data_IF_746096946988
#
_entry.id   IF_746096946988
#
_cell.length_a   1.000
_cell.length_b   1.000
_cell.length_c   1.000
_cell.angle_alpha   90.00
_cell.angle_beta   90.00
_cell.angle_gamma   90.00
#
_symmetry.space_group_name_H-M   'P 1'
#
loop_
_entity.id
_entity.type
_entity.pdbx_description
1 polymer ?
#
# COMPACT_ATOMS: atom_id res chain seq x y z
N UNK A 1 61.06 39.48 55.81
CA UNK A 1 60.50 40.82 55.94
C UNK A 1 58.84 39.46 54.48
N UNK A 2 57.94 39.81 54.92
CA UNK A 2 56.56 39.10 54.67
C UNK A 2 56.02 40.47 53.76
N UNK A 3 55.53 40.28 52.62
CA UNK A 3 54.33 41.01 52.06
C UNK A 3 53.16 39.84 52.21
N UNK A 4 52.42 40.45 51.83
CA UNK A 4 50.68 40.07 52.42
C UNK A 4 49.68 39.47 51.16
N UNK A 5 48.98 39.02 52.02
CA UNK A 5 48.12 38.05 50.65
C UNK A 5 47.42 38.90 50.12
N UNK A 6 46.66 39.13 49.04
CA UNK A 6 45.80 39.77 48.13
C UNK A 6 44.76 39.59 48.36
N UNK A 7 43.71 40.29 49.20
CA UNK A 7 42.18 39.78 49.30
C UNK A 7 41.32 38.98 48.54
N UNK A 8 40.23 38.11 49.10
CA UNK A 8 38.82 38.21 47.81
C UNK A 8 37.99 39.23 47.58
N UNK A 9 38.11 39.55 46.64
CA UNK A 9 36.90 40.12 46.61
C UNK A 9 36.11 40.15 44.38
N UNK A 10 35.80 38.85 44.55
CA UNK A 10 35.44 38.77 43.31
C UNK A 10 33.73 39.58 43.10
N UNK A 11 33.98 40.57 43.04
CA UNK A 11 32.48 41.46 42.69
C UNK A 11 31.75 40.73 41.31
N UNK A 12 31.16 39.93 41.42
CA UNK A 12 30.28 39.97 40.41
C UNK A 12 29.69 40.84 39.75
N UNK A 13 29.80 41.49 38.65
CA UNK A 13 29.53 43.12 38.15
C UNK A 13 28.01 42.52 37.81
N UNK A 14 26.79 43.14 38.47
CA UNK A 14 25.66 43.65 39.27
C UNK A 14 24.56 43.90 37.38
N UNK A 15 26.15 44.25 36.53
CA UNK A 15 25.40 44.54 35.42
C UNK A 15 23.70 43.75 34.92
N UNK A 16 22.81 44.98 34.30
CA UNK A 16 21.49 44.34 34.16
C UNK A 16 21.87 43.96 32.40
N UNK A 17 22.87 44.17 32.13
CA UNK A 17 23.29 43.63 30.81
C UNK A 17 23.49 42.29 30.79
N UNK A 18 24.18 41.41 32.11
CA UNK A 18 25.09 39.96 31.99
C UNK A 18 24.01 39.27 32.17
N UNK A 19 22.71 39.84 33.52
CA UNK A 19 20.90 39.44 33.64
C UNK A 19 20.27 38.97 32.54
N UNK A 20 20.56 39.84 31.05
CA UNK A 20 19.88 39.79 30.38
C UNK A 20 20.26 38.69 29.45
N UNK A 21 21.72 38.79 29.18
CA UNK A 21 22.40 37.65 28.39
C UNK A 21 22.10 36.15 28.95
N UNK A 22 22.13 35.85 30.37
CA UNK A 22 21.47 34.77 30.97
C UNK A 22 20.26 34.48 30.42
N UNK A 23 19.22 35.19 30.12
CA UNK A 23 18.03 34.96 30.37
C UNK A 23 17.35 34.75 28.62
N UNK A 24 18.38 35.76 27.86
CA UNK A 24 18.22 35.06 26.44
C UNK A 24 18.46 33.96 25.85
N UNK A 25 19.93 33.55 26.35
CA UNK A 25 20.58 31.87 26.32
C UNK A 25 19.53 31.10 27.18
N UNK A 26 19.15 31.13 28.05
CA UNK A 26 17.64 30.00 29.05
C UNK A 26 16.34 29.99 28.09
N UNK A 27 16.13 31.03 27.24
CA UNK A 27 15.22 31.85 26.68
C UNK A 27 14.98 30.09 25.52
N UNK A 28 16.59 31.10 24.31
CA UNK A 28 16.90 30.33 23.68
C UNK A 28 17.28 28.59 23.45
N UNK A 29 17.76 28.44 24.78
CA UNK A 29 17.85 26.35 24.99
C UNK A 29 16.51 26.44 25.64
N UNK A 30 15.56 26.96 25.57
CA UNK A 30 14.20 26.45 26.13
C UNK A 30 13.34 26.05 24.87
N UNK A 31 13.66 27.02 23.84
CA UNK A 31 12.83 26.97 22.60
C UNK A 31 13.34 26.21 22.05
N UNK A 32 14.64 25.98 21.71
CA UNK A 32 15.45 25.17 20.91
C UNK A 32 15.05 23.38 21.56
N UNK A 33 15.35 23.34 22.93
CA UNK A 33 14.98 22.14 23.51
C UNK A 33 13.25 21.59 23.56
N UNK A 34 12.04 22.64 23.06
CA UNK A 34 10.96 22.64 23.48
C UNK A 34 10.57 22.12 21.38
N UNK A 35 11.30 23.00 20.86
CA UNK A 35 10.85 22.52 19.21
C UNK A 35 11.76 21.25 18.94
N UNK A 36 12.51 20.98 19.36
CA UNK A 36 12.80 19.28 18.86
C UNK A 36 12.49 18.48 19.49
N UNK A 37 11.95 18.38 20.92
CA UNK A 37 10.68 17.48 21.63
C UNK A 37 9.43 17.52 20.75
N UNK A 38 9.00 19.14 20.10
CA UNK A 38 8.20 18.37 18.80
C UNK A 38 7.85 17.82 18.14
N UNK A 39 8.71 18.27 17.20
CA UNK A 39 9.39 17.55 16.13
C UNK A 39 9.73 16.08 16.48
N UNK A 40 9.99 15.56 17.17
CA UNK A 40 10.32 14.06 17.99
C UNK A 40 9.12 13.24 18.09
N UNK A 41 8.36 13.92 18.51
CA UNK A 41 6.96 13.38 19.17
C UNK A 41 5.85 13.78 17.52
N UNK A 42 5.89 14.57 16.53
CA UNK A 42 5.54 14.18 15.67
C UNK A 42 5.78 13.14 14.61
N UNK A 43 7.18 13.04 14.27
CA UNK A 43 7.62 12.11 13.34
C UNK A 43 7.51 9.97 14.52
N UNK A 44 6.98 10.62 15.53
CA UNK A 44 6.57 8.97 16.16
C UNK A 44 5.06 9.09 15.87
N UNK A 45 4.04 10.04 16.24
CA UNK A 45 2.97 9.83 15.82
C UNK A 45 2.71 9.44 14.60
N UNK A 46 3.03 9.88 12.96
CA UNK A 46 2.79 9.67 11.87
C UNK A 46 3.37 8.59 11.36
N UNK A 47 4.46 8.06 12.27
CA UNK A 47 5.60 6.75 11.72
C UNK A 47 6.29 6.57 10.35
N UNK A 48 7.15 6.30 10.65
CA UNK A 48 8.55 6.82 9.43
C UNK A 48 7.56 6.49 8.35
N UNK A 49 8.16 7.31 7.21
CA UNK A 49 7.54 7.10 5.94
C UNK A 49 8.34 5.46 4.73
N UNK A 50 7.68 4.71 4.51
CA UNK A 50 8.67 3.88 3.84
C UNK A 50 9.04 4.08 2.61
N UNK A 51 9.79 2.71 2.29
CA UNK A 51 10.79 3.42 0.98
C UNK A 51 10.14 3.16 -0.08
N UNK A 52 10.15 3.60 -1.72
CA UNK A 52 9.84 2.94 -2.89
C UNK A 52 10.34 1.73 -2.87
N UNK A 53 9.93 0.60 -3.63
CA UNK A 53 10.48 -0.86 -3.85
C UNK A 53 10.40 -0.83 -5.03
N UNK A 54 11.40 -1.67 -5.63
CA UNK A 54 10.93 -1.72 -7.29
C UNK A 54 10.19 -2.59 -7.30
N UNK A 55 8.76 -2.76 -7.13
CA UNK A 55 8.03 -3.73 -7.24
C UNK A 55 7.66 -4.47 -8.54
N UNK A 56 7.50 -5.80 -9.11
CA UNK A 56 7.58 -6.30 -10.23
C UNK A 56 6.13 -5.88 -11.39
N UNK A 57 5.28 -5.53 -10.15
CA UNK A 57 4.13 -5.20 -10.95
C UNK A 57 3.80 -3.47 -10.68
N UNK A 58 4.92 -3.11 -11.20
CA UNK A 58 4.65 -1.61 -10.47
C UNK A 58 4.46 -0.65 -11.73
N UNK A 59 4.98 -1.04 -12.81
CA UNK A 59 5.11 -1.02 -14.22
C UNK A 59 3.84 -0.54 -15.06
N UNK A 60 3.63 0.10 -16.27
CA UNK A 60 2.55 0.28 -16.71
C UNK A 60 1.88 -0.93 -17.45
N UNK A 61 2.79 -1.62 -18.10
CA UNK A 61 2.94 -2.95 -18.32
C UNK A 61 3.48 -4.13 -17.89
N UNK A 62 3.34 -3.71 -16.76
CA UNK A 62 3.82 -4.90 -15.58
C UNK A 62 2.55 -5.91 -14.79
N UNK A 63 2.63 -6.67 -15.35
CA UNK A 63 1.98 -8.39 -14.49
C UNK A 63 2.16 -8.06 -13.05
N UNK A 64 0.95 -8.82 -12.12
CA UNK A 64 1.60 -9.68 -11.03
C UNK A 64 2.56 -11.04 -11.80
N UNK A 65 3.51 -11.31 -10.52
CA UNK A 65 4.55 -12.32 -10.96
C UNK A 65 3.55 -13.02 -10.08
N UNK A 66 2.85 -14.14 -10.53
CA UNK A 66 2.35 -14.98 -10.15
C UNK A 66 2.31 -16.31 -9.76
N UNK A 67 3.79 -16.74 -9.56
CA UNK A 67 4.55 -17.39 -7.95
C UNK A 67 5.12 -16.45 -7.36
N UNK A 68 5.46 -15.26 -7.08
CA UNK A 68 5.23 -15.01 -5.78
C UNK A 68 3.41 -14.54 -5.61
N UNK A 69 3.09 -14.79 -5.63
CA UNK A 69 1.27 -14.99 -5.20
C UNK A 69 0.84 -16.29 -5.00
N UNK A 70 1.41 -17.25 -5.44
CA UNK A 70 1.57 -18.99 -4.65
C UNK A 70 2.54 -18.61 -3.49
N UNK A 71 3.21 -18.41 -3.55
CA UNK A 71 4.61 -18.69 -2.79
C UNK A 71 3.75 -17.34 -1.39
N UNK A 72 3.23 -16.58 -1.43
CA UNK A 72 2.46 -15.42 -0.26
C UNK A 72 1.02 -15.98 -0.25
N UNK A 73 0.48 -16.80 -0.81
CA UNK A 73 -0.75 -17.46 -0.28
C UNK A 73 -0.19 -18.54 0.65
N UNK A 74 1.51 -19.19 0.64
CA UNK A 74 1.50 -20.49 1.64
C UNK A 74 1.92 -19.20 2.85
N UNK A 75 3.06 -18.38 2.63
CA UNK A 75 3.11 -17.28 3.72
C UNK A 75 1.50 -17.00 4.71
N UNK A 76 0.52 -16.36 3.68
CA UNK A 76 -0.53 -16.23 4.40
C UNK A 76 -1.15 -17.55 5.36
N UNK A 77 -1.29 -18.57 4.82
CA UNK A 77 -1.94 -19.64 5.35
C UNK A 77 -1.06 -20.55 6.43
N UNK A 78 -0.14 -20.63 6.39
CA UNK A 78 1.30 -20.85 7.47
C UNK A 78 1.45 -19.57 8.74
N UNK A 79 0.98 -18.59 8.38
CA UNK A 79 1.78 -17.23 9.47
C UNK A 79 0.62 -16.53 9.76
N UNK A 80 -0.08 -16.33 8.42
CA UNK A 80 -0.82 -14.94 8.66
C UNK A 80 -2.59 -15.81 9.68
N UNK A 81 -3.02 -16.83 8.92
CA UNK A 81 -4.64 -17.26 8.94
C UNK A 81 -4.98 -17.43 10.35
N UNK A 82 -3.94 -17.53 11.11
CA UNK A 82 -4.24 -17.67 12.58
C UNK A 82 -4.71 -16.62 13.04
N UNK A 83 -4.46 -15.07 13.04
CA UNK A 83 -5.03 -14.27 13.48
C UNK A 83 -5.97 -13.18 12.54
N UNK A 84 -5.46 -13.70 11.26
CA UNK A 84 -6.04 -12.39 10.09
C UNK A 84 -6.87 -12.79 9.52
N UNK A 85 -8.34 -12.19 9.12
CA UNK A 85 -9.24 -12.74 8.64
C UNK A 85 -8.82 -12.12 7.24
N UNK A 86 -9.66 -13.10 5.80
CA UNK A 86 -9.62 -12.42 4.57
C UNK A 86 -10.87 -12.75 3.73
N UNK A 87 -11.93 -12.18 4.03
CA UNK A 87 -13.16 -12.66 4.64
C UNK A 87 -13.54 -11.76 2.89
N UNK A 88 -12.91 -11.22 1.89
CA UNK A 88 -13.63 -11.04 0.91
C UNK A 88 -12.71 -11.86 -0.24
N UNK A 89 -12.14 -12.91 0.00
CA UNK A 89 -11.25 -13.51 -1.43
C UNK A 89 -12.30 -15.38 -0.88
N UNK A 90 -11.82 -15.49 -1.65
CA UNK A 90 -12.90 -17.37 -1.71
C UNK A 90 -11.70 -18.54 -2.66
N UNK A 91 -11.93 -19.61 -2.38
CA UNK A 91 -11.24 -20.28 -2.78
C UNK A 91 -11.22 -20.43 -4.71
N UNK A 92 -12.33 -20.31 -4.99
CA UNK A 92 -12.45 -19.75 -6.49
C UNK A 92 -11.75 -18.80 -7.16
N UNK A 93 -11.33 -17.53 -6.41
CA UNK A 93 -10.53 -16.62 -6.36
C UNK A 93 -8.95 -16.78 -7.22
N UNK A 94 -8.92 -17.71 -6.47
CA UNK A 94 -7.26 -18.31 -6.48
C UNK A 94 -6.96 -19.23 -7.82
N UNK A 95 -8.02 -19.77 -8.51
CA UNK A 95 -7.85 -20.90 -9.51
C UNK A 95 -7.79 -19.90 -10.68
N UNK A 96 -6.77 -20.82 -11.44
CA UNK A 96 -6.28 -19.66 -12.86
C UNK A 96 -5.64 -18.29 -12.55
N UNK A 97 -5.00 -18.05 -10.87
CA UNK A 97 -4.33 -17.46 -10.87
C UNK A 97 -3.15 -18.07 -10.24
N UNK A 98 -3.05 -18.29 -9.07
CA UNK A 98 -2.36 -18.99 -8.28
C UNK A 98 -2.49 -20.63 -8.31
N UNK A 99 -3.00 -21.15 -8.26
CA UNK A 99 -3.66 -22.51 -8.25
C UNK A 99 -4.56 -23.07 -9.21
N UNK A 100 -4.55 -24.39 -9.48
CA UNK A 100 -4.95 -25.01 -10.20
C UNK A 100 -6.69 -25.29 -9.55
N UNK A 101 -7.44 -25.81 -10.50
CA UNK A 101 -8.79 -26.06 -9.73
C UNK A 101 -8.57 -27.26 -8.94
N UNK A 102 -8.00 -28.47 -9.14
CA UNK A 102 -8.08 -29.71 -8.45
C UNK A 102 -7.43 -29.15 -7.07
N UNK A 103 -6.19 -28.25 -7.35
CA UNK A 103 -5.55 -28.09 -5.85
C UNK A 103 -6.61 -26.72 -5.28
N UNK A 104 -7.05 -25.84 -5.63
CA UNK A 104 -8.02 -25.20 -4.68
C UNK A 104 -9.36 -25.84 -4.32
N UNK A 105 -9.52 -26.76 -4.92
CA UNK A 105 -10.67 -27.99 -4.51
C UNK A 105 -9.97 -28.77 -3.25
N UNK A 106 -8.67 -29.31 -3.61
CA UNK A 106 -8.21 -30.07 -2.52
C UNK A 106 -7.69 -28.84 -1.08
N UNK A 107 -7.65 -28.03 -1.14
CA UNK A 107 -7.57 -26.95 -0.31
C UNK A 107 -8.50 -26.69 0.97
N UNK A 108 -9.28 -26.41 -0.38
CA UNK A 108 -11.02 -26.40 -0.06
C UNK A 108 -11.44 -27.74 0.75
N UNK A 109 -11.01 -28.14 0.73
CA UNK A 109 -11.99 -30.10 1.44
C UNK A 109 -11.07 -29.96 2.18
N UNK A 110 -9.81 -29.96 2.78
CA UNK A 110 -9.28 -29.83 3.88
C UNK A 110 -9.85 -28.93 5.22
N UNK A 111 -10.91 -28.39 4.86
CA UNK A 111 -11.52 -27.26 5.64
C UNK A 111 -12.78 -27.73 5.95
N UNK A 112 -13.03 -27.69 7.46
CA UNK A 112 -15.04 -27.73 7.67
C UNK A 112 -15.33 -26.50 8.17
N UNK A 113 -16.58 -26.24 7.02
CA UNK A 113 -17.43 -25.02 7.16
C UNK A 113 -18.50 -25.84 7.28
N UNK A 114 -19.42 -24.71 8.18
CA UNK A 114 -20.75 -25.31 9.09
C UNK A 114 -21.20 -24.31 7.72
N UNK A 115 -22.78 -25.52 7.43
CA UNK A 115 -23.57 -25.45 6.38
C UNK A 115 -25.42 -25.40 7.42
N UNK A 116 -25.90 -25.25 6.66
CA UNK A 116 -27.71 -25.25 6.94
C UNK A 116 -28.02 -24.02 7.56
N UNK A 117 -30.01 -24.16 7.83
CA UNK A 117 -29.76 -25.53 8.41
C UNK A 117 -30.19 -26.88 7.29
N UNK A 118 -30.32 -27.87 7.88
CA UNK A 118 -30.61 -29.10 7.27
C UNK A 118 -32.42 -29.32 7.34
N UNK A 119 -33.27 -30.39 7.21
CA UNK A 119 -34.61 -30.74 6.82
C UNK A 119 -35.17 -30.63 8.33
N UNK A 120 -33.94 -30.90 9.53
CA UNK A 120 -34.48 -31.14 10.95
C UNK A 120 -34.18 -29.42 11.33
N UNK A 121 -33.93 -28.40 10.91
CA UNK A 121 -33.70 -27.18 11.55
C UNK A 121 -31.87 -27.11 11.76
N UNK A 122 -31.07 -27.99 11.49
CA UNK A 122 -30.02 -28.09 13.06
C UNK A 122 -28.71 -27.82 12.12
N UNK A 123 -27.64 -26.96 12.20
CA UNK A 123 -26.66 -26.79 11.06
C UNK A 123 -25.71 -27.83 11.26
N UNK A 124 -25.19 -28.14 10.39
CA UNK A 124 -24.43 -29.07 9.55
C UNK A 124 -22.75 -28.67 9.38
N UNK A 125 -21.90 -29.58 9.45
CA UNK A 125 -20.50 -29.34 8.94
C UNK A 125 -20.44 -30.43 8.01
N UNK A 126 -19.61 -29.64 6.40
CA UNK A 126 -19.06 -30.22 5.39
C UNK A 126 -18.29 -29.43 4.91
N UNK A 127 -17.30 -30.33 4.38
CA UNK A 127 -15.97 -29.99 3.66
C UNK A 127 -15.91 -29.09 2.51
N UNK A 128 -14.88 -28.26 2.77
CA UNK A 128 -15.25 -26.63 1.83
C UNK A 128 -15.48 -26.77 0.62
N UNK A 129 -15.94 -25.96 -0.11
CA UNK A 129 -15.73 -26.30 -1.45
C UNK A 129 -15.31 -24.78 -2.32
N UNK A 130 -15.03 -24.40 -3.58
CA UNK A 130 -14.57 -23.27 -4.41
C UNK A 130 -15.56 -22.15 -3.47
N UNK A 131 -16.99 -22.34 -3.67
CA UNK A 131 -17.64 -21.00 -3.21
C UNK A 131 -17.28 -20.50 -1.94
N UNK A 132 -16.54 -21.64 -0.96
CA UNK A 132 -16.59 -20.61 0.10
C UNK A 132 -15.46 -19.73 0.70
N UNK A 133 -15.79 -18.93 1.20
CA UNK A 133 -14.96 -17.97 1.92
C UNK A 133 -13.22 -18.86 2.50
N UNK A 134 -12.02 -17.87 2.49
CA UNK A 134 -11.00 -18.24 3.29
C UNK A 134 -11.39 -18.33 4.41
N UNK A 135 -11.26 -19.20 5.48
CA UNK A 135 -11.50 -19.32 7.13
C UNK A 135 -11.09 -18.10 8.00
N UNK A 136 -11.84 -18.04 9.03
CA UNK A 136 -12.17 -16.74 9.92
C UNK A 136 -11.71 -16.99 11.21
N UNK A 137 -10.42 -16.90 11.76
CA UNK A 137 -9.61 -17.18 12.67
C UNK A 137 -10.77 -17.11 14.31
N UNK A 138 -11.44 -16.25 13.77
CA UNK A 138 -11.68 -16.20 14.90
C UNK A 138 -13.97 -15.83 14.96
N UNK A 139 -14.28 -16.51 15.57
CA UNK A 139 -16.03 -16.35 15.49
C UNK A 139 -16.62 -14.66 15.72
N UNK A 140 -16.16 -13.81 16.38
CA UNK A 140 -16.79 -11.87 15.78
C UNK A 140 -15.23 -11.07 16.54
N UNK A 141 -15.31 -9.86 16.50
CA UNK A 141 -14.32 -9.46 17.13
C UNK A 141 -14.15 -9.20 18.28
N UNK A 142 -15.06 -9.66 19.20
CA UNK A 142 -14.83 -9.21 21.29
C UNK A 142 -13.92 -10.89 20.51
N UNK A 143 -14.33 -11.36 20.84
CA UNK A 143 -13.36 -12.99 20.37
C UNK A 143 -11.93 -12.46 20.14
N UNK A 144 -11.74 -11.93 18.82
CA UNK A 144 -10.04 -11.53 18.28
C UNK A 144 -9.46 -10.57 19.12
N UNK A 145 -9.92 -9.30 19.93
CA UNK A 145 -10.02 -9.09 20.64
C UNK A 145 -9.36 -9.41 22.37
N UNK A 146 -10.03 -10.36 23.16
CA UNK A 146 -9.85 -11.34 23.94
C UNK A 146 -8.33 -11.96 23.77
N UNK A 147 -8.27 -13.08 22.51
CA UNK A 147 -7.38 -13.57 22.14
C UNK A 147 -5.73 -12.54 22.25
N UNK A 148 -6.10 -11.38 21.33
CA UNK A 148 -4.63 -10.74 21.37
C UNK A 148 -4.62 -9.41 22.09
N UNK A 149 -5.21 -9.24 23.51
CA UNK A 149 -4.93 -8.39 24.41
C UNK A 149 -5.19 -7.34 24.98
N UNK A 150 -6.42 -7.45 23.79
CA UNK A 150 -7.28 -6.01 23.61
C UNK A 150 -7.56 -5.80 22.13
N UNK A 151 -5.95 -6.05 21.47
CA UNK A 151 -5.93 -5.55 19.68
C UNK A 151 -7.03 -6.18 18.73
N UNK A 152 -7.56 -5.50 18.17
CA UNK A 152 -8.31 -6.61 17.30
C UNK A 152 -6.81 -6.28 15.80
N UNK A 153 -7.01 -7.92 15.58
CA UNK A 153 -5.97 -7.89 13.86
C UNK A 153 -6.89 -7.24 12.91
N UNK A 154 -6.85 -6.36 11.69
CA UNK A 154 -7.48 -6.36 10.62
C UNK A 154 -7.81 -7.01 9.88
N UNK A 155 -8.91 -7.61 8.99
CA UNK A 155 -9.48 -8.23 7.71
C UNK A 155 -8.18 -7.91 6.78
N UNK A 156 -7.39 -8.98 6.30
CA UNK A 156 -5.89 -8.59 4.99
C UNK A 156 -6.48 -8.00 3.78
N UNK A 157 -7.85 -8.53 3.67
CA UNK A 157 -8.25 -8.34 2.01
C UNK A 157 -7.93 -7.23 1.10
N UNK A 158 -8.13 -5.87 1.73
CA UNK A 158 -7.98 -5.15 1.43
C UNK A 158 -6.73 -3.99 2.20
N UNK A 159 -5.48 -4.55 2.37
CA UNK A 159 -4.86 -4.10 3.51
C UNK A 159 -3.86 -3.13 2.51
N UNK A 160 -3.46 -3.58 1.40
CA UNK A 160 -2.54 -2.67 0.95
C UNK A 160 -3.63 -1.75 -0.04
N UNK A 161 -4.99 -1.20 -0.10
CA UNK A 161 -5.00 -0.25 -0.29
C UNK A 161 -5.80 0.58 0.96
N UNK A 162 -5.98 -0.31 2.06
CA UNK A 162 -6.84 0.62 3.25
C UNK A 162 -5.62 1.15 4.33
N UNK A 163 -4.10 1.30 3.57
CA UNK A 163 -3.40 1.82 4.38
C UNK A 163 -2.76 3.25 3.13
N UNK A 164 -1.73 4.15 3.19
CA UNK A 164 -0.99 4.85 2.56
C UNK A 164 0.20 4.12 2.35
N UNK A 165 0.39 4.15 0.84
CA UNK A 165 1.83 3.88 0.32
C UNK A 165 1.46 2.32 0.37
N UNK A 166 0.23 1.84 0.76
CA UNK A 166 -0.11 0.42 0.29
C UNK A 166 1.16 -0.81 0.60
N UNK A 167 1.62 -1.39 -0.81
CA UNK A 167 2.61 -2.71 -0.52
C UNK A 167 3.60 -2.22 0.42
N UNK A 168 4.68 -0.79 0.20
CA UNK A 168 5.76 -0.05 1.14
C UNK A 168 5.48 -0.26 2.17
N UNK A 169 4.11 0.24 2.84
CA UNK A 169 4.33 0.31 3.93
C UNK A 169 3.62 -1.10 4.38
N UNK A 170 3.13 -1.92 3.88
CA UNK A 170 3.06 -3.47 4.98
C UNK A 170 4.61 -4.28 4.71
N UNK A 171 5.18 -3.97 3.48
CA UNK A 171 6.80 -4.37 3.41
C UNK A 171 7.57 -3.76 4.51
N UNK A 172 7.86 -2.73 4.60
CA UNK A 172 8.54 -1.92 5.66
C UNK A 172 7.74 -2.49 7.01
N UNK A 173 6.88 -2.29 7.44
CA UNK A 173 6.37 -2.84 8.70
C UNK A 173 6.43 -3.85 9.14
N UNK A 174 6.38 -5.33 8.07
CA UNK A 174 6.98 -6.59 8.45
C UNK A 174 7.95 -6.69 8.70
N UNK A 175 9.14 -6.06 7.61
CA UNK A 175 10.58 -6.08 8.16
C UNK A 175 11.22 -4.92 9.30
N UNK A 176 10.29 -3.92 9.58
CA UNK A 176 10.79 -2.86 10.44
C UNK A 176 11.11 -3.02 11.56
N UNK A 177 10.56 -4.39 12.14
CA UNK A 177 10.91 -4.80 13.81
C UNK A 177 12.17 -4.20 14.23
N UNK A 178 12.13 -3.45 15.32
CA UNK A 178 13.86 -3.16 16.08
C UNK A 178 13.71 -3.15 17.24
N UNK A 179 14.83 -2.78 17.95
CA UNK A 179 14.84 -2.65 19.29
C UNK A 179 14.64 -1.12 19.52
N UNK A 180 13.46 -0.91 20.38
CA UNK A 180 13.33 0.82 20.50
C UNK A 180 14.72 1.34 21.42
N UNK A 181 14.40 2.67 20.22
CA UNK A 181 15.70 4.01 20.53
C UNK A 181 15.65 4.59 22.21
N UNK A 182 16.85 4.92 22.32
CA UNK A 182 17.09 5.24 24.01
C UNK A 182 15.78 5.96 24.34
N UNK A 183 15.58 5.78 25.37
CA UNK A 183 13.92 7.10 25.94
C UNK A 183 12.88 6.52 25.61
N UNK A 184 12.76 5.71 24.81
CA UNK A 184 11.37 5.18 24.51
C UNK A 184 10.79 4.17 25.40
N UNK A 185 9.94 3.74 26.62
CA UNK A 185 9.44 2.51 26.38
C UNK A 185 8.27 1.79 25.94
N UNK A 186 8.36 0.94 25.36
CA UNK A 186 7.21 0.44 25.15
C UNK A 186 6.49 -0.07 26.07
N UNK A 187 4.78 -0.40 26.21
CA UNK A 187 3.77 -1.02 27.27
C UNK A 187 4.39 -2.46 27.34
N UNK A 188 4.05 -3.18 28.29
CA UNK A 188 3.50 -5.00 28.23
C UNK A 188 3.13 -5.10 27.34
N UNK A 189 3.28 -5.89 26.06
CA UNK A 189 2.96 -6.81 25.05
C UNK A 189 2.43 -5.95 24.14
N UNK A 190 3.28 -4.66 23.89
CA UNK A 190 3.55 -3.74 22.60
C UNK A 190 4.80 -4.33 22.10
N UNK A 191 5.19 -4.20 20.73
CA UNK A 191 6.56 -4.29 20.41
C UNK A 191 6.38 -3.13 19.63
N UNK A 192 8.07 -2.45 19.67
CA UNK A 192 8.30 -1.33 18.67
C UNK A 192 8.35 -1.50 16.93
N UNK A 193 7.84 -0.79 16.70
CA UNK A 193 7.89 -0.43 15.25
C UNK A 193 7.72 0.56 14.81
N UNK A 194 9.15 1.02 14.19
CA UNK A 194 9.02 2.68 13.72
C UNK A 194 7.86 2.89 12.32
N UNK A 195 7.58 2.05 11.51
CA UNK A 195 6.96 2.69 10.39
C UNK A 195 5.12 2.38 11.13
N UNK A 196 5.06 1.59 12.09
CA UNK A 196 3.88 2.09 12.54
C UNK A 196 3.31 3.24 13.03
N UNK A 197 2.52 4.23 13.15
CA UNK A 197 2.02 5.34 13.90
C UNK A 197 2.27 5.16 15.28
N UNK A 198 2.38 5.76 15.88
CA UNK A 198 2.62 5.89 16.88
C UNK A 198 3.75 4.89 18.02
N UNK A 199 4.69 3.98 16.85
CA UNK A 199 5.50 3.30 17.12
C UNK A 199 5.44 1.93 18.28
N UNK A 200 4.47 2.26 18.20
CA UNK A 200 4.29 0.96 19.27
C UNK A 200 2.71 -0.29 18.48
N UNK A 201 3.49 -1.26 18.44
CA UNK A 201 2.13 -2.58 17.73
C UNK A 201 2.15 -3.52 18.28
N UNK A 202 0.51 -4.11 18.38
CA UNK A 202 0.39 -5.16 19.35
C UNK A 202 0.76 -6.88 18.80
N UNK A 203 1.25 -6.32 17.51
CA UNK A 203 1.42 -7.72 16.47
C UNK A 203 3.21 -7.67 17.07
N UNK A 204 3.59 -8.80 17.19
CA UNK A 204 4.85 -9.55 17.27
C UNK A 204 5.48 -9.63 16.12
N UNK A 205 6.87 -10.19 15.74
CA UNK A 205 7.34 -9.89 14.50
C UNK A 205 7.39 -11.55 14.31
N UNK A 206 6.06 -11.55 13.57
CA UNK A 206 5.42 -12.82 12.70
C UNK A 206 6.39 -13.57 11.67
N UNK A 207 7.58 -13.15 10.48
CA UNK A 207 8.29 -13.54 9.98
C UNK A 207 9.67 -13.46 10.55
N UNK A 208 9.98 -14.64 10.63
CA UNK A 208 11.27 -15.09 10.92
C UNK A 208 11.82 -16.02 9.69
N UNK A 209 13.69 -15.97 9.68
CA UNK A 209 14.50 -16.61 8.59
C UNK A 209 13.72 -17.91 8.89
N UNK A 210 13.22 -18.73 7.83
CA UNK A 210 13.01 -20.43 7.69
C UNK A 210 11.47 -20.64 8.38
N UNK A 211 10.39 -19.53 8.71
CA UNK A 211 9.44 -19.49 9.28
C UNK A 211 8.09 -20.41 8.28
N UNK A 212 8.58 -20.17 7.23
CA UNK A 212 7.30 -21.00 6.13
C UNK A 212 8.10 -22.07 5.12
N UNK A 213 7.56 -22.93 4.88
CA UNK A 213 8.15 -23.75 3.43
C UNK A 213 7.55 -23.41 2.05
N UNK A 214 8.32 -23.37 1.56
CA UNK A 214 7.65 -22.99 0.13
C UNK A 214 7.44 -24.48 -0.98
N UNK A 215 6.25 -24.82 -1.78
CA UNK A 215 6.44 -25.71 -2.41
C UNK A 215 7.45 -26.08 -3.99
N UNK A 216 7.87 -24.86 -3.99
CA UNK A 216 8.96 -24.35 -5.35
C UNK A 216 10.39 -24.73 -4.56
N UNK A 217 10.75 -24.98 -3.63
CA UNK A 217 12.33 -24.62 -3.04
C UNK A 217 13.06 -23.59 -2.91
N UNK A 218 12.61 -22.39 -2.91
CA UNK A 218 13.19 -20.91 -2.73
C UNK A 218 13.38 -20.85 -1.21
N UNK A 219 14.25 -20.67 -0.70
CA UNK A 219 15.24 -20.04 0.08
C UNK A 219 13.77 -18.53 1.00
N UNK A 220 13.17 -19.58 2.16
CA UNK A 220 12.12 -18.90 2.77
C UNK A 220 13.02 -17.89 3.83
N UNK A 221 13.65 -16.29 3.40
CA UNK A 221 14.36 -15.86 3.94
C UNK A 221 12.99 -14.79 4.50
N UNK A 222 13.49 -14.17 5.60
CA UNK A 222 12.21 -12.96 6.05
C UNK A 222 12.04 -12.28 4.84
N UNK A 223 12.57 -11.12 4.33
CA UNK A 223 12.65 -10.22 3.05
C UNK A 223 12.03 -11.05 2.24
N UNK A 224 12.29 -12.40 1.70
CA UNK A 224 11.44 -13.34 0.72
C UNK A 224 9.81 -13.53 1.04
N UNK A 225 9.94 -14.03 2.06
CA UNK A 225 8.87 -13.81 2.65
C UNK A 225 7.75 -12.87 2.71
N UNK A 226 8.09 -12.00 3.36
CA UNK A 226 7.70 -10.63 3.07
C UNK A 226 7.69 -9.46 1.25
N UNK A 227 8.19 -10.00 0.64
CA UNK A 227 7.90 -9.76 -0.52
C UNK A 227 6.16 -10.11 -1.20
N UNK A 228 6.56 -11.93 -1.10
CA UNK A 228 5.62 -12.92 -1.57
C UNK A 228 4.17 -12.50 -0.64
N UNK A 229 4.09 -12.61 0.34
CA UNK A 229 2.78 -11.87 0.72
C UNK A 229 2.48 -10.52 0.47
N UNK A 230 3.49 -9.33 0.67
CA UNK A 230 3.11 -8.21 0.18
C UNK A 230 2.51 -8.37 -1.40
N UNK A 231 3.23 -8.99 -2.21
CA UNK A 231 2.77 -9.31 -3.50
C UNK A 231 1.01 -9.99 -3.71
N UNK A 232 0.63 -11.25 -2.73
CA UNK A 232 -0.15 -11.76 -2.35
C UNK A 232 -1.19 -10.57 -2.20
N UNK A 233 -1.02 -10.19 -1.07
CA UNK A 233 -1.99 -9.16 -0.82
C UNK A 233 -2.66 -7.95 -1.28
N UNK A 234 -1.29 -7.56 -2.53
CA UNK A 234 -1.52 -6.71 -3.39
C UNK A 234 -2.75 -7.20 -4.21
N UNK A 235 -2.30 -8.12 -4.97
CA UNK A 235 -3.43 -9.69 -5.58
C UNK A 235 -4.91 -9.08 -5.15
N UNK A 236 -4.95 -9.75 -3.77
CA UNK A 236 -6.17 -10.02 -3.18
C UNK A 236 -6.77 -8.15 -2.84
N UNK A 237 -5.93 -7.07 -2.81
CA UNK A 237 -7.00 -6.25 -3.18
C UNK A 237 -7.43 -5.42 -4.24
N UNK A 238 -6.36 -6.38 -5.19
CA UNK A 238 -6.43 -5.77 -6.51
C UNK A 238 -6.39 -7.26 -7.96
N UNK A 239 -7.43 -8.04 -7.68
CA UNK A 239 -7.52 -8.85 -8.78
C UNK A 239 -7.79 -8.63 -9.95
N UNK A 240 -8.20 -7.42 -10.19
CA UNK A 240 -8.36 -7.28 -11.73
C UNK A 240 -7.23 -5.84 -12.07
N UNK A 241 -6.16 -5.99 -11.72
CA UNK A 241 -4.59 -5.74 -12.22
C UNK A 241 -4.33 -5.64 -13.32
N UNK A 242 -4.05 -6.89 -13.84
CA UNK A 242 -3.25 -7.29 -15.13
C UNK A 242 -4.71 -7.28 -16.10
N UNK A 243 -5.47 -7.10 -15.73
CA UNK A 243 -6.65 -7.20 -16.89
C UNK A 243 -7.19 -5.40 -17.31
N UNK A 244 -7.19 -4.41 -15.92
CA UNK A 244 -7.28 -3.20 -16.22
C UNK A 244 -6.04 -2.98 -16.68
N UNK A 245 -4.64 -2.99 -16.43
CA UNK A 245 -3.44 -2.58 -16.97
C UNK A 245 -3.62 -2.90 -18.60
N UNK A 246 -4.00 -4.38 -19.32
CA UNK A 246 -3.98 -4.50 -20.87
C UNK A 246 -5.16 -3.90 -21.16
N UNK A 247 -6.43 -3.66 -20.73
CA UNK A 247 -7.24 -2.85 -21.27
C UNK A 247 -7.15 -1.64 -21.36
N UNK A 248 -6.27 -0.95 -20.37
CA UNK A 248 -5.82 0.41 -20.30
C UNK A 248 -4.75 0.74 -21.48
N UNK A 249 -4.08 -0.49 -21.38
CA UNK A 249 -2.85 -0.28 -23.17
C UNK A 249 -4.04 0.01 -24.66
N UNK A 250 -4.69 -1.12 -24.48
CA UNK A 250 -5.57 -1.17 -25.54
C UNK A 250 -6.31 -0.14 -25.67
N UNK A 251 -6.59 0.71 -24.25
CA UNK A 251 -7.64 1.57 -24.76
C UNK A 251 -6.63 3.05 -25.18
N UNK A 252 -5.56 3.51 -24.44
CA UNK A 252 -4.66 4.05 -24.68
C UNK A 252 -3.85 4.02 -26.22
N UNK A 253 -3.28 2.84 -26.73
CA UNK A 253 -2.97 2.91 -27.90
C UNK A 253 -4.28 3.13 -28.77
N UNK A 254 -5.51 3.11 -28.58
CA UNK A 254 -6.97 2.87 -29.73
C UNK A 254 -7.13 4.81 -29.36
N UNK A 255 -6.86 5.17 -28.19
CA UNK A 255 -7.37 6.75 -28.22
C UNK A 255 -6.29 7.83 -28.93
N UNK A 256 -4.93 6.96 -29.02
CA UNK A 256 -4.03 7.98 -29.46
C UNK A 256 -4.03 7.25 -31.11
N UNK A 257 -4.78 6.52 -31.33
CA UNK A 257 -4.82 6.66 -33.12
C UNK A 257 -6.14 7.29 -33.43
N UNK A 258 -7.09 7.11 -32.12
CA UNK A 258 -8.76 7.83 -32.70
C UNK A 258 -8.24 9.70 -32.14
N UNK A 259 -7.22 9.58 -31.62
CA UNK A 259 -7.07 11.02 -31.24
C UNK A 259 -5.65 11.84 -32.85
N UNK A 260 -5.51 10.79 -33.68
CA UNK A 260 -4.37 10.97 -34.52
C UNK A 260 -5.89 11.01 -36.01
N UNK A 261 -6.86 10.34 -35.35
CA UNK A 261 -7.92 9.76 -36.60
C UNK A 261 -9.78 10.86 -36.44
N UNK A 262 -9.94 11.62 -35.82
CA UNK A 262 -11.43 11.81 -35.99
C UNK A 262 -11.92 12.02 -37.71
N UNK A 263 -13.19 10.83 -37.23
CA UNK A 263 -13.73 11.05 -38.13
C UNK A 263 -14.85 11.79 -38.14
N UNK A 264 -15.27 12.43 -39.76
CA UNK A 264 -16.02 13.85 -39.73
C UNK A 264 -17.66 13.25 -39.54
N UNK A 265 -18.52 14.18 -38.47
CA UNK A 265 -19.92 14.44 -38.83
C UNK A 265 -19.80 16.01 -39.12
N UNK A 266 -20.11 16.48 -40.39
CA UNK A 266 -21.24 17.69 -40.88
C UNK A 266 -22.78 17.37 -40.15
N UNK A 267 -23.06 17.68 -39.34
CA UNK A 267 -24.63 17.57 -39.08
C UNK A 267 -26.09 17.94 -39.84
N UNK A 268 -25.38 16.95 -41.00
CA UNK A 268 -26.78 17.31 -42.24
C UNK A 268 -27.27 16.34 -43.10
N UNK A 269 -26.37 15.22 -42.80
CA UNK A 269 -26.79 14.17 -43.17
C UNK A 269 -26.82 12.52 -43.21
N UNK A 270 -27.62 12.77 -41.49
CA UNK A 270 -28.54 11.21 -41.21
C UNK A 270 -29.41 10.60 -42.06
N UNK A 271 -28.71 9.66 -43.49
CA UNK A 271 -30.27 8.74 -43.56
C UNK A 271 -29.98 7.92 -44.99
N UNK A 272 -28.45 8.33 -46.15
CA UNK A 272 -28.36 7.42 -46.84
C UNK A 272 -27.25 6.37 -46.69
N UNK A 273 -26.20 6.68 -46.28
CA UNK A 273 -25.25 5.49 -46.46
C UNK A 273 -24.61 4.64 -45.32
N UNK A 274 -25.12 3.58 -45.22
CA UNK A 274 -24.83 2.50 -44.30
C UNK A 274 -24.54 1.33 -44.71
N UNK A 275 -24.04 1.05 -46.25
CA UNK A 275 -23.52 0.08 -46.21
C UNK A 275 -21.93 0.72 -47.37
N UNK A 276 -21.03 0.72 -46.69
CA UNK A 276 -20.06 -0.20 -47.30
C UNK A 276 -18.49 -0.02 -45.84
N UNK A 277 -17.94 -0.81 -45.29
CA UNK A 277 -17.06 -1.18 -44.26
C UNK A 277 -15.44 -0.65 -45.09
N UNK A 278 -15.17 0.50 -44.92
CA UNK A 278 -13.73 1.07 -44.66
C UNK A 278 -13.45 2.51 -43.54
N UNK A 279 -13.04 1.90 -42.17
CA UNK A 279 -13.04 2.55 -41.35
C UNK A 279 -11.26 3.26 -41.85
N UNK A 280 -11.35 4.62 -41.90
CA UNK A 280 -10.02 5.22 -42.12
C UNK A 280 -9.74 6.27 -41.56
N UNK A 281 -8.71 7.50 -41.37
CA UNK A 281 -8.21 7.79 -40.05
C UNK A 281 -7.23 9.11 -40.17
N UNK A 282 -8.16 10.29 -39.20
CA UNK A 282 -8.31 11.68 -39.54
C UNK A 282 -7.97 12.99 -38.49
N UNK A 283 -7.44 12.96 -37.21
CA UNK A 283 -8.22 14.32 -36.16
C UNK A 283 -7.17 15.28 -36.13
N UNK A 284 -6.31 14.74 -36.20
CA UNK A 284 -4.98 16.07 -36.19
C UNK A 284 -4.54 16.35 -37.77
N UNK A 285 -4.85 15.65 -38.41
CA UNK A 285 -4.72 15.67 -39.74
C UNK A 285 -5.68 15.92 -40.39
N UNK A 286 -7.21 16.22 -40.08
CA UNK A 286 -8.08 16.89 -40.43
C UNK A 286 -8.63 17.94 -39.98
N UNK A 287 -8.31 18.10 -39.03
CA UNK A 287 -7.67 20.09 -37.67
C UNK A 287 -7.33 20.65 -39.18
N UNK A 288 -5.86 20.32 -39.38
CA UNK A 288 -4.88 21.15 -40.09
C UNK A 288 -5.36 21.18 -41.45
N UNK A 289 -5.74 20.34 -42.20
CA UNK A 289 -6.34 20.13 -43.32
C UNK A 289 -7.83 21.07 -43.92
N UNK A 290 -8.52 21.34 -42.74
CA UNK A 290 -10.25 21.47 -42.97
C UNK A 290 -9.32 23.26 -42.99
N UNK A 291 -8.46 23.60 -42.02
CA UNK A 291 -8.23 25.02 -41.78
C UNK A 291 -6.80 25.47 -42.43
N UNK A 292 -6.89 24.65 -43.58
CA UNK A 292 -5.73 24.91 -43.94
C UNK A 292 -6.01 25.67 -45.17
N UNK A 293 -6.61 25.98 -45.61
CA UNK A 293 -7.15 27.08 -46.75
C UNK A 293 -7.70 28.06 -45.89
N UNK A 294 -7.68 28.34 -44.71
CA UNK A 294 -7.77 30.15 -43.80
C UNK A 294 -6.57 29.98 -43.23
N UNK A 295 -5.40 28.99 -43.43
CA UNK A 295 -4.13 29.44 -42.64
C UNK A 295 -3.12 29.29 -44.02
N UNK A 296 -3.58 29.28 -44.94
CA UNK A 296 -2.58 29.24 -45.95
C UNK A 296 -3.28 30.63 -46.64
N UNK A 297 -4.32 31.05 -46.82
CA UNK A 297 -4.88 32.25 -47.79
C UNK A 297 -3.77 33.87 -47.39
N UNK A 298 -3.17 34.41 -48.17
CA UNK A 298 -3.13 35.85 -48.16
C UNK A 298 -3.80 36.77 -48.48
N UNK A 299 -3.94 37.54 -47.17
CA UNK A 299 -4.64 38.58 -47.88
C UNK A 299 -4.03 39.91 -48.06
N UNK A 300 -4.30 40.44 -49.05
CA UNK A 300 -4.01 41.80 -49.01
C UNK A 300 -4.74 43.06 -48.83
N UNK A 301 -4.73 43.38 -47.97
CA UNK A 301 -4.74 44.70 -46.62
C UNK A 301 -4.79 46.07 -47.30
N UNK A 302 -4.98 46.77 -48.02
CA UNK A 302 -4.49 48.33 -48.51
C UNK A 302 -4.89 49.28 -47.41
N UNK A 303 -4.00 49.35 -46.62
CA UNK A 303 -4.09 49.84 -45.08
C UNK A 303 -2.53 50.74 -45.30
N UNK A 304 -2.33 51.33 -46.65
CA UNK A 304 -1.52 52.50 -46.76
C UNK A 304 -1.85 53.52 -47.43
N UNK A 305 -2.34 54.52 -46.34
CA UNK A 305 -2.52 55.84 -47.11
C UNK A 305 -1.18 56.65 -46.95
#
# INVERSE_FOLDING_TARGET
PPFPPPQATSQIPKSRAFVRGLAAAAAGAGVIGLGASLSLADEAEHGLAAAQYPWPHEGWFSAYDHASIRRGYQVYTQVCATCHSMSAIHFRDLVGVSHSEEEAKAMAAELEVTDGPNEEGEMFERPGRLADALPQPYANEQAARFANGGAYPPDLSLMTKARHDGQNYVFALLLGYREPPAGVSVREGLYYNPYFPGGAIAMPKMLNDEGCEYDDGTPATEAQQAKDIVSFLSWAAEPEADDRKLMGAKFVAAMAVALVTRVSFPACLCRAFQRLHLFQPQTAYYKRWFWAPIKSRRVIVDAIH
#
